data_IF_438926455089
#
_entry.id   IF_438926455089
#
_cell.length_a   1.000
_cell.length_b   1.000
_cell.length_c   1.000
_cell.angle_alpha   90.00
_cell.angle_beta   90.00
_cell.angle_gamma   90.00
#
_symmetry.space_group_name_H-M   'P 1'
#
loop_
_entity.id
_entity.type
_entity.pdbx_description
1 polymer ?
#
# COMPACT_ATOMS: atom_id res chain seq x y z
N UNK A 1 8.08 -10.79 -40.60
CA UNK A 1 7.37 -11.42 -38.98
C UNK A 1 8.55 -10.64 -38.00
N UNK A 2 9.60 -10.12 -38.15
CA UNK A 2 10.02 -9.20 -37.15
C UNK A 2 9.16 -7.67 -36.81
N UNK A 3 8.85 -7.28 -38.40
CA UNK A 3 7.95 -6.07 -38.41
C UNK A 3 6.82 -5.64 -37.52
N UNK A 4 6.11 -6.95 -37.19
CA UNK A 4 5.03 -6.90 -36.52
C UNK A 4 5.47 -7.50 -35.21
N UNK A 5 5.95 -8.07 -34.58
CA UNK A 5 6.51 -8.17 -33.14
C UNK A 5 6.76 -6.26 -32.49
N UNK A 6 7.36 -6.09 -33.57
CA UNK A 6 7.66 -4.31 -32.69
C UNK A 6 7.05 -4.01 -32.60
N UNK A 7 6.01 -3.55 -33.57
CA UNK A 7 4.52 -2.77 -33.97
C UNK A 7 3.60 -3.18 -33.05
N UNK A 8 3.24 -4.49 -32.18
CA UNK A 8 2.40 -4.92 -31.49
C UNK A 8 3.13 -5.25 -29.54
N UNK A 9 4.68 -4.24 -29.75
CA UNK A 9 4.98 -4.06 -28.48
C UNK A 9 4.61 -2.61 -28.05
N UNK A 10 4.57 -1.84 -29.18
CA UNK A 10 4.50 -0.38 -29.10
C UNK A 10 3.10 -0.25 -28.67
N UNK A 11 1.48 -0.88 -29.02
CA UNK A 11 0.20 -0.74 -28.85
C UNK A 11 -0.02 -1.15 -27.58
N UNK A 12 0.56 -1.66 -26.82
CA UNK A 12 0.11 -2.69 -25.68
C UNK A 12 0.81 -1.50 -24.68
N UNK A 13 1.83 -0.66 -24.97
CA UNK A 13 2.43 0.58 -23.86
C UNK A 13 0.66 1.94 -23.05
N UNK A 14 -0.12 1.94 -23.50
CA UNK A 14 -1.07 2.41 -23.96
C UNK A 14 -2.47 2.62 -23.04
N UNK A 15 -2.78 1.33 -22.46
CA UNK A 15 -3.65 1.03 -21.97
C UNK A 15 -3.68 0.61 -20.07
N UNK A 16 -2.58 1.42 -19.82
CA UNK A 16 -2.46 1.10 -18.41
C UNK A 16 -2.54 2.14 -17.34
N UNK A 17 -3.48 3.13 -17.96
CA UNK A 17 -3.50 4.51 -16.78
C UNK A 17 -5.31 4.78 -17.34
N UNK A 18 -6.17 4.71 -16.66
CA UNK A 18 -7.28 4.88 -16.40
C UNK A 18 -8.24 4.76 -15.25
N UNK A 19 -8.93 4.93 -14.27
CA UNK A 19 -10.46 5.29 -13.87
C UNK A 19 -10.19 4.44 -12.45
N UNK A 20 -10.36 5.59 -11.13
CA UNK A 20 -10.83 5.08 -10.10
C UNK A 20 -12.24 5.19 -9.57
N UNK A 21 -13.43 4.34 -9.48
CA UNK A 21 -14.50 3.77 -8.43
C UNK A 21 -15.23 5.45 -8.86
N UNK A 22 -16.32 4.89 -9.29
CA UNK A 22 -17.65 5.60 -8.72
C UNK A 22 -18.85 4.14 -8.50
N UNK A 23 -18.98 4.13 -7.60
CA UNK A 23 -20.99 3.77 -6.61
C UNK A 23 -20.82 4.15 -5.42
N UNK A 24 -21.59 5.19 -5.48
CA UNK A 24 -22.05 5.65 -3.96
C UNK A 24 -24.00 5.65 -4.49
N UNK A 25 -25.00 4.73 -3.90
CA UNK A 25 -26.15 5.18 -3.47
C UNK A 25 -26.77 3.69 -2.34
N UNK A 26 -27.34 4.60 -1.04
CA UNK A 26 -28.58 4.34 -0.75
C UNK A 26 -29.33 3.90 -0.74
N UNK A 27 -29.73 3.06 0.28
CA UNK A 27 -31.20 2.14 1.14
C UNK A 27 -31.91 2.74 2.09
N UNK A 28 -32.58 3.52 2.29
CA UNK A 28 -33.55 3.87 3.79
C UNK A 28 -34.41 2.98 3.34
N UNK A 29 -34.77 2.79 4.46
CA UNK A 29 -36.50 3.06 5.22
C UNK A 29 -36.47 2.90 6.55
N UNK A 30 -37.86 3.59 7.13
CA UNK A 30 -37.70 3.78 8.36
C UNK A 30 -38.58 2.34 9.29
N UNK A 31 -38.84 2.28 10.19
CA UNK A 31 -40.33 1.87 10.88
C UNK A 31 -40.36 2.17 12.48
N UNK A 32 -41.27 2.79 13.29
CA UNK A 32 -41.53 2.85 14.20
C UNK A 32 -41.66 1.98 14.92
N UNK A 33 -41.73 2.69 16.54
CA UNK A 33 -42.38 2.46 18.09
C UNK A 33 -43.68 1.32 18.23
N UNK A 34 -43.43 0.43 19.12
CA UNK A 34 -44.21 0.18 19.57
C UNK A 34 -43.80 -0.19 21.38
N UNK A 35 -44.27 0.76 22.13
CA UNK A 35 -43.76 0.24 24.02
C UNK A 35 -44.08 -1.51 24.20
N UNK A 36 -43.47 -1.60 25.35
CA UNK A 36 -44.18 -2.41 26.12
C UNK A 36 -43.46 -2.53 27.39
N UNK A 37 -43.93 -2.52 28.48
CA UNK A 37 -44.13 -2.58 30.03
C UNK A 37 -42.73 -3.96 30.59
N UNK A 38 -41.90 -3.70 30.82
CA UNK A 38 -40.80 -4.84 31.75
C UNK A 38 -40.64 -4.62 33.04
N UNK A 39 -41.20 -5.73 33.65
CA UNK A 39 -41.35 -6.39 34.74
C UNK A 39 -39.49 -6.62 35.11
N UNK A 40 -39.45 -6.17 36.54
CA UNK A 40 -38.34 -6.24 37.18
C UNK A 40 -36.85 -7.36 37.15
N UNK A 41 -37.91 -8.68 37.23
CA UNK A 41 -37.35 -9.82 36.64
C UNK A 41 -37.24 -10.20 35.24
N UNK A 42 -37.98 -9.53 34.08
CA UNK A 42 -37.67 -9.22 33.04
C UNK A 42 -35.95 -8.45 32.52
N UNK A 43 -36.11 -7.60 33.56
CA UNK A 43 -35.15 -6.64 33.50
C UNK A 43 -33.90 -7.44 33.56
N UNK A 44 -33.46 -8.04 34.77
CA UNK A 44 -32.40 -9.24 34.99
C UNK A 44 -32.02 -10.21 33.51
N UNK A 45 -33.27 -10.64 33.33
CA UNK A 45 -33.01 -11.68 31.88
C UNK A 45 -32.25 -10.67 30.50
N UNK A 46 -33.47 -9.79 30.63
CA UNK A 46 -32.69 -8.62 29.73
C UNK A 46 -31.58 -7.73 29.32
N UNK A 47 -30.79 -7.40 30.82
CA UNK A 47 -29.59 -6.91 30.79
C UNK A 47 -28.51 -8.44 30.99
N UNK A 48 -28.21 -9.30 31.07
CA UNK A 48 -27.78 -10.35 30.67
C UNK A 48 -27.97 -11.19 29.44
N UNK A 49 -29.09 -10.88 28.43
CA UNK A 49 -29.01 -10.88 27.49
C UNK A 49 -28.54 -9.96 26.37
N UNK A 50 -28.73 -8.67 26.92
CA UNK A 50 -28.37 -7.24 26.51
C UNK A 50 -26.45 -7.04 26.58
N UNK A 51 -26.09 -7.81 27.53
CA UNK A 51 -24.33 -8.02 27.76
C UNK A 51 -24.33 -9.04 26.56
N UNK A 52 -24.83 -10.35 26.56
CA UNK A 52 -24.67 -11.44 26.05
C UNK A 52 -24.28 -10.81 24.38
N UNK A 53 -25.57 -10.07 23.33
CA UNK A 53 -25.57 -9.74 22.22
C UNK A 53 -24.58 -8.59 22.15
N UNK A 54 -24.14 -7.75 22.99
CA UNK A 54 -22.52 -6.66 23.10
C UNK A 54 -21.69 -7.39 22.99
N UNK A 55 -21.29 -8.25 23.99
CA UNK A 55 -20.19 -8.79 24.00
C UNK A 55 -20.01 -10.19 22.82
N UNK A 56 -20.89 -10.42 21.90
CA UNK A 56 -20.95 -11.52 21.02
C UNK A 56 -20.63 -10.52 19.96
N UNK A 57 -21.30 -9.09 19.82
CA UNK A 57 -21.15 -7.86 18.47
C UNK A 57 -19.76 -7.53 18.72
N UNK A 58 -18.91 -7.39 19.77
CA UNK A 58 -17.34 -6.96 20.18
C UNK A 58 -16.51 -7.82 19.25
N UNK A 59 -16.89 -9.43 19.59
CA UNK A 59 -16.24 -10.71 19.17
C UNK A 59 -16.26 -10.71 17.77
N UNK A 60 -18.00 -10.46 17.08
CA UNK A 60 -18.26 -10.55 15.42
C UNK A 60 -17.14 -9.06 14.53
N UNK A 61 -16.58 -8.29 15.53
CA UNK A 61 -16.07 -7.05 15.35
C UNK A 61 -14.42 -7.17 14.86
N UNK A 62 -13.88 -7.64 16.10
CA UNK A 62 -12.88 -8.62 16.15
C UNK A 62 -12.36 -9.27 15.35
N UNK A 63 -13.36 -10.31 14.87
CA UNK A 63 -13.09 -11.72 14.41
C UNK A 63 -13.19 -11.23 12.69
N UNK A 64 -14.38 -9.86 12.26
CA UNK A 64 -14.26 -9.54 10.98
C UNK A 64 -12.75 -8.69 10.56
N UNK A 65 -12.30 -8.02 11.54
CA UNK A 65 -11.02 -7.59 11.07
C UNK A 65 -9.72 -8.34 11.07
N UNK A 66 -9.78 -9.60 11.81
CA UNK A 66 -8.30 -10.22 11.46
C UNK A 66 -8.61 -10.81 10.27
N UNK A 67 -10.07 -11.55 10.05
CA UNK A 67 -10.60 -11.92 8.41
C UNK A 67 -10.25 -10.93 7.08
N UNK A 68 -10.65 -9.64 7.61
CA UNK A 68 -9.89 -8.88 6.69
C UNK A 68 -8.47 -8.45 6.46
N UNK A 69 -8.31 -8.42 7.69
CA UNK A 69 -6.48 -8.40 7.67
C UNK A 69 -5.44 -9.42 6.80
N UNK A 70 -5.85 -10.91 6.93
CA UNK A 70 -5.43 -11.90 6.14
C UNK A 70 -6.09 -11.62 4.66
N UNK A 71 -7.04 -11.22 4.26
CA UNK A 71 -7.61 -11.37 3.13
C UNK A 71 -6.82 -9.73 2.04
N UNK A 72 -6.18 -8.51 3.40
CA UNK A 72 -5.73 -7.71 2.31
C UNK A 72 -4.20 -7.60 2.20
N UNK A 73 -3.87 -8.91 2.94
CA UNK A 73 -2.26 -8.92 2.67
C UNK A 73 -2.50 -9.98 1.58
N UNK A 74 -3.06 -11.48 1.83
CA UNK A 74 -3.41 -12.18 0.90
C UNK A 74 -3.16 -11.22 -0.69
N UNK A 75 -4.27 -10.37 -0.47
CA UNK A 75 -4.63 -9.89 -1.99
C UNK A 75 -3.12 -8.51 -2.60
N UNK A 76 -2.86 -8.15 -1.21
CA UNK A 76 -1.47 -7.28 -1.35
C UNK A 76 -0.47 -8.31 -1.72
N UNK A 77 -0.16 -9.54 -1.55
CA UNK A 77 0.94 -10.48 -2.10
C UNK A 77 0.25 -10.98 -3.84
N UNK A 78 -0.65 -11.15 -3.88
CA UNK A 78 -1.02 -11.73 -5.09
C UNK A 78 -1.04 -10.49 -6.09
N UNK A 79 -1.21 -9.34 -6.00
CA UNK A 79 -1.07 -8.21 -6.83
C UNK A 79 0.54 -8.02 -6.86
N UNK A 80 1.52 -7.91 -5.87
CA UNK A 80 2.86 -7.90 -5.93
C UNK A 80 3.52 -9.03 -7.09
N UNK A 81 3.43 -10.11 -6.41
CA UNK A 81 3.92 -11.21 -7.11
C UNK A 81 3.42 -10.89 -9.27
N UNK A 82 2.08 -10.71 -9.36
CA UNK A 82 1.93 -10.23 -10.53
C UNK A 82 2.51 -9.01 -10.84
N UNK A 83 2.78 -8.00 -10.18
CA UNK A 83 3.88 -6.83 -10.59
C UNK A 83 5.25 -7.50 -10.87
N UNK A 84 5.92 -8.05 -10.27
CA UNK A 84 6.93 -8.21 -10.46
C UNK A 84 7.39 -9.63 -11.82
N UNK A 85 6.21 -10.09 -12.02
CA UNK A 85 6.71 -11.11 -13.27
C UNK A 85 6.27 -9.53 -14.50
N UNK A 86 5.22 -9.06 -14.32
CA UNK A 86 5.40 -7.52 -15.73
C UNK A 86 7.03 -6.89 -15.58
N UNK A 87 7.56 -7.00 -14.63
CA UNK A 87 8.74 -5.93 -14.21
C UNK A 87 9.75 -7.13 -15.11
N UNK A 88 9.70 -8.06 -14.26
CA UNK A 88 10.79 -8.67 -15.31
C UNK A 88 11.07 -8.90 -16.87
N UNK A 89 9.81 -9.22 -17.58
CA UNK A 89 9.33 -8.86 -18.54
C UNK A 89 9.55 -7.40 -19.12
N UNK A 90 9.54 -6.58 -18.75
CA UNK A 90 9.94 -5.60 -19.58
C UNK A 90 11.68 -5.30 -19.34
N UNK A 91 12.09 -5.80 -17.95
CA UNK A 91 13.45 -5.68 -18.28
C UNK A 91 14.37 -6.72 -18.94
N UNK A 92 13.98 -7.68 -19.37
CA UNK A 92 14.62 -8.57 -20.35
C UNK A 92 14.37 -7.93 -21.73
N UNK A 93 13.20 -6.92 -21.84
CA UNK A 93 13.36 -6.53 -23.51
C UNK A 93 14.19 -5.45 -23.52
N UNK A 94 14.41 -4.24 -22.22
CA UNK A 94 15.04 -3.12 -22.02
C UNK A 94 16.46 -3.89 -22.28
N UNK A 95 16.97 -5.48 -21.76
CA UNK A 95 18.33 -5.45 -21.84
C UNK A 95 18.50 -5.66 -23.13
N UNK A 96 17.37 -6.57 -23.86
CA UNK A 96 17.53 -6.92 -25.41
C UNK A 96 17.95 -5.65 -26.47
N UNK A 97 17.28 -4.38 -25.87
CA UNK A 97 17.88 -3.18 -26.54
C UNK A 97 18.81 -2.62 -26.23
N UNK A 98 19.55 -2.64 -25.07
CA UNK A 98 20.79 -2.37 -24.72
C UNK A 98 21.90 -2.79 -25.28
N UNK A 99 21.56 -4.34 -25.23
CA UNK A 99 22.53 -5.22 -26.62
C UNK A 99 22.81 -5.20 -27.89
N UNK A 100 21.42 -4.74 -28.37
CA UNK A 100 21.61 -4.34 -29.94
C UNK A 100 22.50 -3.05 -30.09
N UNK A 101 22.03 -1.70 -28.89
CA UNK A 101 22.43 -0.67 -29.51
C UNK A 101 23.68 -0.14 -29.01
N UNK A 102 23.72 -0.13 -27.39
CA UNK A 102 25.00 -0.29 -26.29
C UNK A 102 25.76 -1.60 -25.45
N UNK A 103 26.28 -2.18 -26.62
CA UNK A 103 26.61 -3.76 -25.49
C UNK A 103 27.54 -3.79 -24.05
N UNK A 104 28.38 -2.56 -24.20
CA UNK A 104 28.85 -2.21 -23.43
C UNK A 104 28.31 -1.68 -21.90
N UNK A 105 27.14 -1.23 -22.19
CA UNK A 105 26.65 -0.79 -20.57
C UNK A 105 25.36 -2.36 -20.63
N UNK A 106 25.89 -3.51 -21.03
CA UNK A 106 24.64 -4.28 -20.61
C UNK A 106 25.07 -5.32 -19.13
N UNK A 107 26.24 -5.30 -18.81
CA UNK A 107 27.06 -5.77 -17.57
C UNK A 107 25.91 -4.93 -16.13
N UNK A 108 26.25 -3.42 -16.80
CA UNK A 108 26.02 -2.46 -15.74
C UNK A 108 24.48 -1.89 -15.34
N UNK A 109 24.07 -2.22 -16.44
CA UNK A 109 22.85 -2.39 -16.75
C UNK A 109 22.08 -4.04 -15.52
N UNK A 110 22.53 -4.60 -16.37
CA UNK A 110 22.27 -6.56 -15.33
C UNK A 110 22.37 -6.11 -13.95
N UNK A 111 23.49 -5.20 -13.41
CA UNK A 111 23.81 -4.91 -12.19
C UNK A 111 23.02 -3.87 -11.39
N UNK A 112 22.71 -2.95 -11.61
CA UNK A 112 22.11 -1.90 -11.17
C UNK A 112 20.26 -2.39 -11.21
N UNK A 113 19.99 -3.18 -12.32
CA UNK A 113 18.78 -3.66 -12.37
C UNK A 113 18.26 -4.59 -10.94
N UNK A 114 19.28 -5.76 -10.77
CA UNK A 114 19.81 -6.62 -9.65
C UNK A 114 19.75 -5.64 -7.89
N UNK A 115 20.27 -4.59 -8.44
CA UNK A 115 20.50 -3.54 -7.20
C UNK A 115 19.52 -2.95 -7.23
N UNK A 116 18.44 -2.63 -8.04
CA UNK A 116 17.32 -1.76 -7.70
C UNK A 116 16.01 -2.91 -7.54
N UNK A 117 16.19 -3.80 -7.85
CA UNK A 117 15.34 -5.26 -7.08
C UNK A 117 15.13 -5.48 -6.24
N UNK A 118 16.67 -5.53 -5.50
CA UNK A 118 16.39 -5.85 -3.77
C UNK A 118 16.61 -4.77 -3.11
N UNK A 119 17.05 -3.67 -3.24
CA UNK A 119 16.31 -2.20 -2.33
C UNK A 119 14.66 -2.25 -2.82
N UNK A 120 14.15 -2.45 -3.69
CA UNK A 120 12.73 -2.25 -3.65
C UNK A 120 12.42 -3.20 -3.18
N UNK A 121 13.11 -4.38 -2.85
CA UNK A 121 11.89 -5.81 -2.65
C UNK A 121 11.98 -5.09 -0.78
N UNK A 122 13.15 -4.75 0.03
CA UNK A 122 13.35 -4.51 1.06
C UNK A 122 12.54 -3.07 1.49
N UNK A 123 12.18 -2.31 0.64
CA UNK A 123 11.37 -1.42 1.04
C UNK A 123 10.04 -1.53 1.04
N UNK A 124 9.82 -2.23 0.15
CA UNK A 124 8.50 -3.13 0.19
C UNK A 124 8.14 -3.69 1.52
N UNK A 125 8.69 -4.95 2.00
CA UNK A 125 8.68 -5.75 2.87
C UNK A 125 9.04 -4.83 4.21
N UNK A 126 9.98 -3.57 4.48
CA UNK A 126 9.78 -3.07 5.54
C UNK A 126 8.64 -1.97 5.70
N UNK A 127 7.99 -1.43 4.77
CA UNK A 127 6.50 -1.04 4.24
C UNK A 127 5.60 -2.16 5.29
N UNK A 128 5.84 -3.09 4.60
CA UNK A 128 4.80 -4.29 5.58
C UNK A 128 5.21 -4.64 6.50
N UNK A 129 6.34 -5.20 7.21
CA UNK A 129 6.61 -5.10 8.67
C UNK A 129 5.88 -4.05 9.76
N UNK A 130 6.18 -2.68 9.06
CA UNK A 130 5.89 -1.28 9.84
C UNK A 130 4.11 -1.27 10.13
N UNK A 131 3.60 -1.74 8.75
CA UNK A 131 1.96 -1.80 8.63
C UNK A 131 1.12 -3.21 9.74
N UNK A 132 1.91 -4.40 9.74
CA UNK A 132 1.68 -5.30 10.59
C UNK A 132 1.77 -4.83 12.08
N UNK A 133 3.36 -4.60 12.33
CA UNK A 133 3.58 -4.00 14.13
C UNK A 133 2.52 -3.15 14.25
N UNK A 134 2.00 -2.21 13.68
CA UNK A 134 1.53 -1.27 13.88
C UNK A 134 -0.15 -2.07 14.32
N UNK A 135 -0.51 -2.63 13.44
CA UNK A 135 -1.69 -3.42 13.50
C UNK A 135 -1.73 -4.59 14.36
N UNK A 136 -0.72 -5.41 14.92
CA UNK A 136 -0.49 -5.89 15.69
C UNK A 136 -0.77 -5.41 17.62
N UNK A 137 0.22 -4.37 16.99
CA UNK A 137 -0.03 -3.48 18.58
C UNK A 137 -1.33 -3.11 18.73
N UNK A 138 -1.95 -2.56 17.68
CA UNK A 138 -3.02 -2.12 18.13
C UNK A 138 -4.28 -2.93 18.57
N UNK A 139 -4.25 -4.10 17.93
CA UNK A 139 -5.34 -5.09 18.32
C UNK A 139 -4.36 -5.60 19.69
N UNK A 140 -3.19 -5.80 20.40
CA UNK A 140 -3.05 -6.39 21.45
C UNK A 140 -3.54 -4.98 22.74
N UNK A 141 -3.50 -3.94 22.23
CA UNK A 141 -4.47 -2.91 23.05
C UNK A 141 -5.55 -2.65 23.34
N UNK A 142 -6.11 -3.33 21.69
CA UNK A 142 -7.67 -3.48 22.16
C UNK A 142 -8.11 -4.84 22.74
N UNK A 143 -7.66 -5.69 22.79
CA UNK A 143 -8.15 -6.82 23.61
C UNK A 143 -7.35 -6.81 25.11
N UNK A 144 -6.47 -5.28 25.63
CA UNK A 144 -6.04 -5.18 26.93
C UNK A 144 -7.53 -4.18 27.61
N UNK A 145 -7.72 -3.16 26.47
CA UNK A 145 -8.94 -2.54 26.51
C UNK A 145 -10.39 -3.33 26.63
N UNK A 146 -10.39 -4.22 26.39
CA UNK A 146 -11.47 -5.25 25.99
C UNK A 146 -11.89 -5.50 27.42
N UNK A 147 -10.06 -6.46 28.00
CA UNK A 147 -10.91 -6.88 29.38
C UNK A 147 -10.96 -5.24 30.03
N UNK A 148 -10.28 -4.71 30.42
CA UNK A 148 -10.60 -3.85 30.90
C UNK A 148 -12.11 -3.14 30.86
N UNK A 149 -12.58 -3.12 29.91
CA UNK A 149 -14.06 -2.44 29.24
C UNK A 149 -15.27 -3.34 30.64
N UNK A 150 -14.82 -4.62 30.39
CA UNK A 150 -15.42 -5.74 30.77
C UNK A 150 -15.54 -5.73 32.16
N UNK A 151 -14.21 -5.60 32.89
CA UNK A 151 -14.49 -5.70 34.74
C UNK A 151 -15.38 -4.21 34.84
N UNK A 152 -15.09 -2.72 33.70
CA UNK A 152 -15.78 -1.72 34.52
C UNK A 152 -17.02 -1.80 34.32
N UNK A 153 -17.71 -2.61 33.17
CA UNK A 153 -19.12 -3.29 32.98
C UNK A 153 -19.59 -4.15 33.84
N UNK A 154 -18.94 -4.98 34.29
CA UNK A 154 -19.44 -5.95 35.52
C UNK A 154 -19.74 -5.38 36.85
N UNK A 155 -18.70 -4.27 37.41
CA UNK A 155 -18.69 -3.46 38.55
C UNK A 155 -19.59 -2.43 37.94
N UNK A 156 -20.56 -2.03 36.87
CA UNK A 156 -21.21 -1.12 36.73
C UNK A 156 -21.22 0.59 37.07
N UNK A 157 -19.50 0.51 36.75
CA UNK A 157 -19.10 1.78 36.55
C UNK A 157 -18.72 2.53 35.74
N UNK A 158 -19.30 2.06 34.43
CA UNK A 158 -19.36 2.91 32.94
C UNK A 158 -20.52 2.00 32.05
N UNK A 159 -21.40 2.84 31.63
CA UNK A 159 -22.14 2.67 31.11
C UNK A 159 -21.51 1.94 29.42
N UNK A 160 -22.78 1.01 28.74
CA UNK A 160 -22.00 0.47 27.01
C UNK A 160 -22.01 1.71 26.62
N UNK A 161 -22.57 2.88 26.61
CA UNK A 161 -22.05 3.92 25.61
C UNK A 161 -20.73 4.62 26.19
N UNK A 162 -20.14 4.72 26.86
CA UNK A 162 -18.98 4.88 27.04
C UNK A 162 -17.83 4.10 27.27
N UNK A 163 -18.29 2.76 27.17
CA UNK A 163 -17.49 1.53 26.67
C UNK A 163 -17.05 1.70 25.14
N UNK A 164 -18.35 1.91 24.26
CA UNK A 164 -17.87 2.42 23.35
C UNK A 164 -17.37 3.57 22.59
N UNK A 165 -17.50 4.61 23.37
CA UNK A 165 -16.42 5.72 23.43
C UNK A 165 -15.13 5.41 23.83
N UNK A 166 -14.62 4.81 24.91
CA UNK A 166 -13.58 4.41 24.97
C UNK A 166 -12.74 3.55 23.94
N UNK A 167 -13.57 2.71 23.29
CA UNK A 167 -12.77 1.76 21.63
C UNK A 167 -12.66 2.82 20.90
N UNK A 168 -13.44 3.59 20.74
CA UNK A 168 -13.86 4.65 19.86
C UNK A 168 -12.08 5.15 19.63
N UNK A 169 -11.99 6.11 20.83
CA UNK A 169 -11.17 7.04 21.36
C UNK A 169 -10.10 6.29 21.53
N UNK A 170 -9.33 5.08 21.56
CA UNK A 170 -8.72 4.19 21.51
C UNK A 170 -8.07 4.32 20.19
N UNK A 171 -9.17 3.89 19.21
CA UNK A 171 -8.69 3.64 17.74
C UNK A 171 -8.54 5.13 16.84
N UNK A 172 -9.29 5.83 17.40
CA UNK A 172 -8.83 7.63 16.84
C UNK A 172 -7.52 8.14 17.52
N UNK A 173 -6.64 7.88 18.47
CA UNK A 173 -5.44 8.02 19.03
C UNK A 173 -4.40 7.26 18.15
N UNK A 174 -4.58 5.85 17.95
CA UNK A 174 -3.79 5.00 17.51
C UNK A 174 -3.56 5.36 15.82
N UNK A 175 -4.67 5.95 15.50
CA UNK A 175 -4.94 6.10 13.99
C UNK A 175 -4.16 7.40 13.51
N UNK A 176 -3.95 8.05 14.76
CA UNK A 176 -4.21 9.64 14.46
C UNK A 176 -2.19 9.86 14.80
N UNK A 177 -1.95 8.67 15.81
CA UNK A 177 -0.30 8.38 16.58
C UNK A 177 0.39 7.72 14.95
N UNK A 178 -0.56 7.07 14.25
CA UNK A 178 0.45 6.06 13.28
C UNK A 178 0.44 7.06 11.75
N UNK A 179 -0.20 8.37 11.72
CA UNK A 179 -0.69 8.67 11.27
C UNK A 179 0.09 10.14 11.18
N UNK A 180 0.64 10.49 12.08
CA UNK A 180 1.65 11.18 12.66
C UNK A 180 3.21 10.78 12.20
N UNK A 181 3.43 9.73 12.16
CA UNK A 181 4.90 9.24 11.73
C UNK A 181 4.92 9.13 10.14
N UNK A 182 3.72 8.54 10.00
CA UNK A 182 3.64 8.68 7.98
C UNK A 182 3.94 10.06 7.40
N UNK A 183 3.02 11.08 7.86
CA UNK A 183 3.29 12.61 7.46
C UNK A 183 4.47 12.68 8.27
N UNK A 184 5.32 12.45 9.09
CA UNK A 184 6.76 12.87 9.16
C UNK A 184 7.61 12.16 7.97
N UNK A 185 7.61 11.00 7.87
CA UNK A 185 8.09 10.25 6.87
C UNK A 185 8.02 11.07 5.65
N UNK A 186 6.72 10.95 4.98
CA UNK A 186 6.30 11.89 3.91
C UNK A 186 7.14 13.51 3.67
N UNK A 187 7.22 14.19 4.92
CA UNK A 187 7.92 15.45 5.25
C UNK A 187 9.39 15.18 4.60
N UNK A 188 9.74 14.13 5.18
CA UNK A 188 11.27 14.13 5.48
C UNK A 188 11.97 13.81 3.85
N UNK A 189 11.04 12.73 3.27
CA UNK A 189 11.67 12.54 2.06
C UNK A 189 10.78 13.51 1.03
N UNK A 190 10.19 14.64 1.01
CA UNK A 190 9.33 15.45 0.40
C UNK A 190 10.64 16.66 -1.08
N UNK A 191 11.42 16.76 -0.41
CA UNK A 191 12.47 17.65 -1.02
C UNK A 191 13.30 16.51 -2.29
N UNK A 192 13.63 15.29 -1.96
CA UNK A 192 14.34 14.19 -2.63
C UNK A 192 12.93 14.17 -3.51
N UNK A 193 12.14 13.46 -2.98
CA UNK A 193 10.95 13.26 -3.99
C UNK A 193 10.43 14.15 -4.81
N UNK A 194 10.65 15.88 -4.59
CA UNK A 194 10.56 16.56 -5.81
C UNK A 194 11.60 16.67 -6.61
N UNK A 195 12.71 16.38 -6.53
CA UNK A 195 13.87 16.49 -7.26
C UNK A 195 13.77 15.30 -7.99
N UNK A 196 13.61 14.43 -8.06
CA UNK A 196 13.10 12.97 -8.15
C UNK A 196 12.50 12.82 -9.46
N UNK A 197 10.53 13.46 -8.86
CA UNK A 197 10.06 13.60 -10.37
C UNK A 197 10.54 14.56 -11.26
N UNK A 198 11.61 15.34 -11.28
CA UNK A 198 11.65 16.97 -12.22
C UNK A 198 12.60 15.20 -13.29
N UNK A 199 13.57 14.72 -12.27
CA UNK A 199 15.03 13.74 -13.12
C UNK A 199 14.03 12.60 -13.89
N UNK A 200 12.59 11.95 -13.43
CA UNK A 200 11.84 11.34 -13.90
C UNK A 200 10.82 11.78 -15.50
N UNK A 201 10.61 13.21 -15.03
CA UNK A 201 9.91 13.57 -16.05
C UNK A 201 10.76 13.49 -17.36
N UNK A 202 12.34 13.97 -17.49
CA UNK A 202 13.36 13.98 -18.24
C UNK A 202 13.67 12.90 -18.59
N UNK A 203 13.60 11.41 -17.89
CA UNK A 203 13.63 10.10 -18.25
C UNK A 203 12.48 9.78 -19.20
N UNK A 204 11.21 10.20 -18.72
CA UNK A 204 10.36 9.67 -19.74
C UNK A 204 10.33 10.62 -21.03
N UNK A 205 10.84 11.52 -21.27
CA UNK A 205 11.68 12.48 -22.65
C UNK A 205 12.42 11.58 -23.65
N UNK A 206 13.75 11.16 -22.53
CA UNK A 206 14.32 10.36 -23.05
C UNK A 206 14.12 9.10 -23.52
N UNK A 207 13.03 8.45 -23.05
CA UNK A 207 12.63 7.00 -23.27
C UNK A 207 11.75 7.12 -25.10
N UNK A 208 11.06 8.06 -24.40
CA UNK A 208 10.23 8.79 -26.44
C UNK A 208 11.47 8.63 -27.69
N UNK A 209 12.25 9.65 -27.15
CA UNK A 209 13.61 9.88 -28.28
C UNK A 209 14.40 8.48 -28.11
N UNK A 210 14.56 7.64 -27.31
CA UNK A 210 15.09 6.29 -27.43
C UNK A 210 14.31 5.68 -28.66
N UNK A 211 12.52 5.62 -28.87
CA UNK A 211 12.13 5.06 -29.30
C UNK A 211 12.27 5.57 -30.72
N UNK A 212 12.12 6.78 -30.65
CA UNK A 212 12.35 7.72 -32.09
C UNK A 212 13.58 7.42 -32.61
N UNK A 213 14.71 7.17 -31.77
CA UNK A 213 16.32 6.98 -32.35
C UNK A 213 16.07 5.28 -32.97
N UNK A 214 15.27 4.26 -32.25
CA UNK A 214 15.20 2.86 -32.99
C UNK A 214 14.19 3.06 -34.45
N UNK A 215 13.02 3.74 -34.39
CA UNK A 215 12.80 3.61 -35.44
C UNK A 215 13.17 4.17 -36.81
N UNK A 216 14.39 5.54 -36.29
CA UNK A 216 15.04 5.75 -36.74
C UNK A 216 15.92 5.31 -37.60
N UNK A 217 16.86 3.77 -37.09
CA UNK A 217 17.58 3.31 -36.75
C UNK A 217 19.15 3.73 -36.05
N UNK A 218 18.93 5.05 -35.59
CA UNK A 218 20.09 5.87 -35.35
C UNK A 218 20.93 5.29 -33.91
N UNK A 219 21.73 4.17 -34.67
CA UNK A 219 22.85 3.69 -33.42
C UNK A 219 22.96 4.70 -32.24
N UNK A 220 24.29 5.72 -32.78
CA UNK A 220 24.55 6.29 -32.01
C UNK A 220 24.05 7.33 -31.20
N UNK A 221 22.73 7.62 -31.34
CA UNK A 221 21.91 8.68 -31.05
C UNK A 221 21.19 7.39 -29.65
N UNK A 222 21.01 6.21 -30.25
CA UNK A 222 20.51 5.38 -29.23
C UNK A 222 21.34 4.68 -27.74
N UNK A 223 22.88 4.51 -28.21
CA UNK A 223 24.00 5.01 -27.71
C UNK A 223 24.03 5.78 -26.91
N UNK A 224 23.76 7.14 -27.11
CA UNK A 224 23.98 8.56 -26.10
C UNK A 224 22.45 8.44 -25.26
N UNK A 225 21.41 8.12 -25.45
CA UNK A 225 19.99 7.83 -24.89
C UNK A 225 20.28 7.16 -24.16
N UNK A 226 20.50 5.71 -24.18
CA UNK A 226 20.97 4.61 -23.46
C UNK A 226 21.89 5.30 -22.10
N UNK A 227 22.89 5.36 -22.33
CA UNK A 227 23.89 6.38 -21.30
C UNK A 227 23.28 7.55 -20.50
N UNK A 228 22.29 8.11 -20.89
CA UNK A 228 21.82 9.24 -20.13
C UNK A 228 20.78 8.33 -19.12
N UNK A 229 19.82 7.30 -19.63
CA UNK A 229 19.12 6.66 -19.22
C UNK A 229 19.15 5.88 -18.07
N UNK A 230 20.40 5.16 -18.20
CA UNK A 230 21.43 4.56 -16.80
C UNK A 230 21.56 5.25 -15.59
N UNK A 231 21.94 6.62 -15.89
CA UNK A 231 22.38 7.68 -14.72
C UNK A 231 20.78 7.65 -14.23
N UNK A 232 20.08 7.75 -15.05
CA UNK A 232 18.42 8.19 -13.90
C UNK A 232 18.13 6.74 -13.56
N UNK A 233 18.51 5.38 -13.91
CA UNK A 233 17.99 4.43 -13.39
C UNK A 233 19.09 4.06 -12.19
N UNK A 234 20.42 4.99 -11.75
CA UNK A 234 21.12 4.95 -10.83
C UNK A 234 20.55 5.51 -9.76
N UNK A 235 20.27 7.25 -10.02
CA UNK A 235 19.33 8.13 -9.05
C UNK A 235 17.94 7.96 -8.90
N UNK A 236 17.70 6.51 -9.36
CA UNK A 236 16.36 5.69 -8.77
C UNK A 236 16.62 5.10 -7.88
N UNK A 237 17.85 4.34 -7.84
CA UNK A 237 17.93 3.16 -6.50
C UNK A 237 18.17 4.05 -5.70
N UNK A 238 19.24 5.22 -5.48
CA UNK A 238 19.50 6.51 -4.29
C UNK A 238 18.12 6.74 -3.72
N UNK A 239 17.19 6.96 -4.67
CA UNK A 239 15.91 7.54 -4.12
C UNK A 239 15.22 5.93 -3.64
N UNK A 240 15.35 4.88 -4.14
CA UNK A 240 14.91 4.09 -3.00
C UNK A 240 15.59 3.50 -1.76
N UNK A 241 16.45 3.94 -1.65
CA UNK A 241 17.37 3.32 -0.64
C UNK A 241 17.44 4.65 0.14
N UNK A 242 17.46 6.13 0.23
CA UNK A 242 16.67 7.10 1.01
C UNK A 242 15.36 7.19 1.58
N UNK A 243 14.56 6.53 1.01
CA UNK A 243 13.14 6.29 1.57
C UNK A 243 13.43 4.90 2.51
N UNK A 244 14.16 4.06 1.75
CA UNK A 244 13.94 2.95 2.80
C UNK A 244 15.03 3.17 4.24
N UNK A 245 15.84 4.46 4.38
CA UNK A 245 16.78 4.55 5.37
C UNK A 245 15.84 5.25 6.25
N UNK A 246 14.80 6.07 5.27
CA UNK A 246 13.88 7.33 6.35
C UNK A 246 13.09 6.28 6.72
N UNK A 247 12.26 5.10 6.27
CA UNK A 247 11.58 4.29 6.79
C UNK A 247 12.42 4.02 8.13
N UNK A 248 13.03 3.69 8.12
CA UNK A 248 13.89 2.59 9.34
C UNK A 248 14.56 3.83 10.16
N UNK A 249 14.63 4.78 9.69
CA UNK A 249 14.45 5.98 11.10
C UNK A 249 13.60 6.77 11.87
N UNK A 250 12.28 6.33 11.32
CA UNK A 250 11.26 6.87 11.57
C UNK A 250 10.38 6.19 12.35
N UNK A 251 10.42 4.64 11.82
CA UNK A 251 9.63 3.86 12.34
C UNK A 251 9.94 2.41 13.64
#
# INVERSE_FOLDING_TARGET
>A
MKKLVVLLTILLIVNSSLVVNASGQRGGNPNMNQGQNRSTTAFMGETVKNKENATQRYDNFFEKREENQVRRLDQAATRWEARLEKREAVITRHLEVIQLYAPELLADYEAAFEEHKAIHTELMETRTAIAEDYMDETNAGLEALKAEIEEKLEAETITTQEAREMIRTYMLERKEGFKALFDEFQEAIAEEKAAYEILKAEADVLKAELRAAIEAEDADLCNTLLTQLYDYLLAHIEFDQFKLDTLNDIF
#
